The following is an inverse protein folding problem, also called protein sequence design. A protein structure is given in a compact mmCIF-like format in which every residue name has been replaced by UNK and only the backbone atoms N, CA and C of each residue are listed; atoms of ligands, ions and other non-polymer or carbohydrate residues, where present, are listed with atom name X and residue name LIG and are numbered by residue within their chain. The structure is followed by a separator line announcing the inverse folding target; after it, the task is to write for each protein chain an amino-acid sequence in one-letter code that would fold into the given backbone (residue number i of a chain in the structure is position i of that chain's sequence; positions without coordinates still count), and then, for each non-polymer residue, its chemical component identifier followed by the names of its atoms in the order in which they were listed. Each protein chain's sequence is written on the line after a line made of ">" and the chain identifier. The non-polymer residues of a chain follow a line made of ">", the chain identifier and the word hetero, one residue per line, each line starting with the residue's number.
data_IF_238296057910
#
_entry.id   IF_238296057910
#
_cell.length_a   1.000
_cell.length_b   1.000
_cell.length_c   1.000
_cell.angle_alpha   90.00
_cell.angle_beta   90.00
_cell.angle_gamma   90.00
#
_symmetry.space_group_name_H-M   'P 1'
#
loop_
_entity.id
_entity.type
_entity.pdbx_description
1 polymer ?
#
# COMPACT_ATOMS: atom_id res chain seq x y z
N UNK A 1 -5.11 -41.37 -5.71
CA UNK A 1 -6.35 -40.31 -5.51
C UNK A 1 -5.56 -39.22 -5.37
N UNK A 2 -3.96 -38.65 -4.91
CA UNK A 2 -3.33 -37.60 -5.42
C UNK A 2 -3.55 -36.84 -6.43
N UNK A 3 -3.14 -37.74 -7.42
CA UNK A 3 -3.36 -37.20 -9.26
C UNK A 3 -4.37 -36.14 -9.49
N UNK A 4 -5.74 -37.10 -9.16
CA UNK A 4 -6.70 -36.49 -10.18
C UNK A 4 -7.26 -35.12 -8.99
N UNK A 5 -6.92 -34.93 -7.86
CA UNK A 5 -7.54 -33.54 -7.09
C UNK A 5 -6.58 -32.21 -7.93
N UNK A 6 -5.18 -32.70 -8.24
CA UNK A 6 -4.54 -31.83 -8.64
C UNK A 6 -5.00 -30.99 -10.18
N UNK A 7 -5.62 -32.13 -10.70
CA UNK A 7 -6.17 -31.97 -12.43
C UNK A 7 -7.43 -30.91 -11.94
N UNK A 8 -8.19 -31.31 -11.13
CA UNK A 8 -9.20 -30.20 -10.57
C UNK A 8 -8.76 -29.10 -10.01
N UNK A 9 -7.98 -28.75 -9.59
CA UNK A 9 -7.20 -27.35 -9.03
C UNK A 9 -7.15 -26.90 -10.03
N UNK A 10 -6.60 -27.12 -11.27
CA UNK A 10 -5.86 -26.70 -11.85
C UNK A 10 -7.06 -25.99 -13.05
N UNK A 11 -7.72 -26.81 -13.55
CA UNK A 11 -8.84 -26.51 -13.88
C UNK A 11 -10.12 -25.92 -13.51
N UNK A 12 -9.84 -25.74 -12.23
CA UNK A 12 -11.15 -24.69 -11.60
C UNK A 12 -9.83 -23.10 -11.49
N UNK A 13 -8.88 -23.08 -11.26
CA UNK A 13 -8.06 -21.56 -11.40
C UNK A 13 -8.17 -21.64 -12.65
N UNK A 14 -8.27 -22.15 -13.96
CA UNK A 14 -8.23 -21.72 -15.41
C UNK A 14 -10.22 -21.33 -15.90
N UNK A 15 -11.03 -21.86 -14.98
CA UNK A 15 -12.10 -21.40 -15.34
C UNK A 15 -12.79 -20.03 -14.33
N UNK A 16 -11.55 -19.89 -13.27
CA UNK A 16 -12.13 -18.24 -12.23
C UNK A 16 -11.03 -17.15 -13.17
N UNK A 17 -9.91 -17.65 -14.30
CA UNK A 17 -8.97 -16.62 -14.63
C UNK A 17 -10.09 -16.61 -15.96
N UNK A 18 -10.43 -17.72 -16.58
CA UNK A 18 -11.52 -17.11 -18.10
C UNK A 18 -12.29 -16.08 -17.37
N UNK A 19 -13.46 -16.73 -16.38
CA UNK A 19 -14.54 -16.32 -15.94
C UNK A 19 -14.06 -14.41 -15.95
N UNK A 20 -12.29 -14.12 -15.03
CA UNK A 20 -11.87 -12.76 -14.65
C UNK A 20 -11.78 -12.41 -15.88
N UNK A 21 -11.19 -12.86 -16.99
CA UNK A 21 -10.93 -12.13 -18.56
C UNK A 21 -12.26 -11.94 -19.15
N UNK A 22 -13.15 -12.82 -18.72
CA UNK A 22 -14.63 -12.06 -19.59
C UNK A 22 -15.45 -11.12 -18.98
N UNK A 23 -15.67 -11.05 -17.78
CA UNK A 23 -15.51 -9.67 -16.71
C UNK A 23 -15.13 -8.71 -17.55
N UNK A 24 -13.71 -8.63 -17.44
CA UNK A 24 -12.47 -7.63 -18.33
C UNK A 24 -13.49 -7.26 -19.80
N UNK A 25 -13.21 -8.13 -20.50
CA UNK A 25 -14.14 -7.62 -21.95
C UNK A 25 -15.13 -6.50 -22.00
N UNK A 26 -16.38 -7.08 -21.33
CA UNK A 26 -17.47 -6.26 -20.87
C UNK A 26 -16.64 -5.26 -19.55
N UNK A 27 -16.23 -5.00 -18.98
CA UNK A 27 -16.45 -3.39 -18.64
C UNK A 27 -16.76 -2.84 -18.50
N UNK A 28 -16.77 -2.09 -19.86
CA UNK A 28 -17.13 -0.64 -20.30
C UNK A 28 -18.86 -0.86 -20.85
N UNK A 29 -18.97 -2.61 -21.24
CA UNK A 29 -20.50 -2.78 -21.21
C UNK A 29 -21.71 -2.00 -21.32
N UNK A 30 -22.03 -0.99 -22.48
CA UNK A 30 -23.37 0.18 -21.95
C UNK A 30 -23.16 1.43 -21.62
N UNK A 31 -21.68 1.56 -21.58
CA UNK A 31 -20.95 2.96 -21.88
C UNK A 31 -20.68 3.55 -22.87
N UNK A 32 -20.78 4.93 -23.25
CA UNK A 32 -20.82 5.62 -24.75
C UNK A 32 -19.83 6.57 -23.72
N UNK A 33 -18.62 6.74 -24.31
CA UNK A 33 -17.41 7.48 -23.76
C UNK A 33 -17.25 8.50 -25.20
N UNK A 34 -17.18 9.72 -24.93
CA UNK A 34 -16.49 10.99 -25.48
C UNK A 34 -15.04 11.38 -25.73
N UNK A 35 -14.24 11.08 -26.86
CA UNK A 35 -12.82 11.56 -26.12
C UNK A 35 -12.39 13.22 -26.87
N UNK A 36 -12.29 14.04 -25.91
CA UNK A 36 -12.03 15.12 -26.21
C UNK A 36 -10.68 15.52 -27.23
N UNK A 37 -10.36 16.17 -28.27
CA UNK A 37 -9.22 16.56 -28.91
C UNK A 37 -7.73 16.34 -28.04
N UNK A 38 -7.74 16.58 -27.23
CA UNK A 38 -6.27 16.96 -26.31
C UNK A 38 -6.12 15.69 -25.61
N UNK A 39 -7.02 14.36 -25.41
CA UNK A 39 -6.69 13.37 -24.78
C UNK A 39 -6.01 11.85 -25.65
N UNK A 40 -4.72 11.20 -24.92
CA UNK A 40 -3.84 10.53 -25.76
C UNK A 40 -5.12 9.31 -26.73
N UNK A 41 -5.89 10.12 -27.81
CA UNK A 41 -6.54 9.43 -28.75
C UNK A 41 -6.65 7.52 -28.67
N UNK A 42 -5.23 7.38 -29.06
CA UNK A 42 -5.28 5.89 -29.78
C UNK A 42 -5.16 5.15 -28.97
N UNK A 43 -3.96 5.62 -27.49
CA UNK A 43 -4.18 4.22 -26.54
C UNK A 43 -5.87 4.19 -25.53
N UNK A 44 -6.45 5.67 -25.69
CA UNK A 44 -7.50 5.30 -24.96
C UNK A 44 -8.91 4.33 -26.12
N UNK A 45 -8.94 4.72 -26.90
CA UNK A 45 -9.54 4.24 -28.35
C UNK A 45 -9.42 2.45 -28.18
N UNK A 46 -8.07 2.72 -28.25
CA UNK A 46 -8.03 0.72 -27.87
C UNK A 46 -8.29 0.46 -26.79
N UNK A 47 -8.11 0.46 -25.85
CA UNK A 47 -8.53 0.36 -24.23
C UNK A 47 -10.25 -0.01 -24.21
N UNK A 48 -10.73 1.17 -24.17
CA UNK A 48 -12.21 1.52 -24.21
C UNK A 48 -12.82 0.13 -25.37
N UNK A 49 -11.98 -0.24 -26.48
CA UNK A 49 -13.01 -0.67 -27.82
C UNK A 49 -12.49 -2.20 -26.64
N UNK A 50 -11.29 -2.67 -26.40
CA UNK A 50 -11.07 -3.69 -26.21
C UNK A 50 -11.70 -4.31 -24.81
N UNK A 51 -12.48 -3.27 -24.01
CA UNK A 51 -13.54 -3.76 -22.91
C UNK A 51 -14.77 -3.70 -22.95
N UNK A 52 -15.00 -3.70 -23.88
CA UNK A 52 -16.56 -3.33 -24.69
C UNK A 52 -17.38 -2.18 -24.47
N UNK A 53 -16.84 -0.95 -24.21
CA UNK A 53 -17.35 0.39 -24.22
C UNK A 53 -17.54 0.87 -25.65
N UNK A 54 -18.05 1.51 -25.77
CA UNK A 54 -18.43 2.52 -26.65
C UNK A 54 -17.67 4.08 -26.91
N UNK A 55 -16.72 4.40 -27.86
CA UNK A 55 -15.81 5.37 -28.21
C UNK A 55 -16.24 6.08 -29.11
N UNK A 56 -16.56 7.51 -29.42
CA UNK A 56 -16.41 8.74 -30.31
C UNK A 56 -15.51 9.95 -30.44
N UNK A 57 -15.20 10.37 -31.18
CA UNK A 57 -14.51 11.40 -30.99
C UNK A 57 -14.91 12.75 -32.17
N UNK A 58 -14.36 13.39 -32.35
CA UNK A 58 -14.92 14.76 -33.03
C UNK A 58 -14.54 14.25 -34.74
N UNK A 59 -15.67 14.45 -35.42
CA UNK A 59 -15.33 14.05 -37.15
C UNK A 59 -14.27 15.07 -37.83
N UNK A 60 -13.79 16.35 -37.31
CA UNK A 60 -13.03 16.93 -37.77
C UNK A 60 -11.59 16.31 -37.96
N UNK A 61 -11.08 15.98 -36.99
CA UNK A 61 -10.01 15.18 -36.79
C UNK A 61 -9.52 13.40 -37.26
N UNK A 62 -10.66 13.10 -37.39
CA UNK A 62 -9.96 12.03 -37.83
C UNK A 62 -11.16 11.14 -38.39
N UNK A 63 -11.63 10.23 -39.82
CA UNK A 63 -12.60 9.18 -39.65
C UNK A 63 -12.67 8.02 -38.86
N UNK A 64 -13.93 8.02 -38.68
CA UNK A 64 -13.95 6.58 -37.81
C UNK A 64 -15.03 7.35 -36.80
N UNK A 65 -15.40 8.24 -36.69
CA UNK A 65 -16.61 8.89 -35.23
C UNK A 65 -17.95 8.29 -35.70
N UNK A 66 -18.43 7.67 -34.58
CA UNK A 66 -19.70 6.69 -34.00
C UNK A 66 -20.85 7.95 -34.24
N UNK A 67 -20.50 8.75 -33.02
CA UNK A 67 -20.97 9.77 -32.18
C UNK A 67 -20.75 11.49 -32.34
N UNK A 68 -21.52 12.21 -32.42
CA UNK A 68 -21.74 13.51 -32.24
C UNK A 68 -21.32 14.20 -30.65
N UNK A 69 -20.31 14.88 -30.88
CA UNK A 69 -20.38 15.69 -29.13
C UNK A 69 -21.72 15.82 -28.53
N UNK A 70 -22.93 16.60 -29.46
CA UNK A 70 -24.11 16.89 -29.05
C UNK A 70 -24.74 15.79 -28.52
N UNK A 71 -24.26 14.50 -28.96
CA UNK A 71 -25.62 13.46 -28.68
C UNK A 71 -25.94 13.00 -27.22
N UNK A 72 -26.70 12.81 -27.02
CA UNK A 72 -27.62 12.97 -25.17
C UNK A 72 -27.24 11.41 -24.75
N UNK A 73 -27.01 10.58 -25.74
CA UNK A 73 -26.95 9.38 -24.98
C UNK A 73 -25.40 9.08 -24.07
N UNK A 74 -24.79 9.84 -24.36
CA UNK A 74 -23.12 10.10 -23.88
C UNK A 74 -23.07 9.74 -22.81
N UNK A 75 -22.18 9.03 -21.94
CA UNK A 75 -22.60 8.58 -20.39
C UNK A 75 -21.21 9.40 -19.94
N UNK A 76 -20.49 9.39 -20.12
CA UNK A 76 -18.98 10.34 -19.79
C UNK A 76 -18.01 10.67 -21.11
N UNK A 77 -17.47 11.50 -20.24
CA UNK A 77 -16.70 13.03 -21.62
C UNK A 77 -15.44 12.68 -20.72
N UNK A 78 -14.76 12.46 -21.57
CA UNK A 78 -13.15 12.58 -21.31
C UNK A 78 -12.24 13.81 -21.59
N UNK A 79 -12.21 14.61 -20.42
CA UNK A 79 -11.37 16.10 -20.90
C UNK A 79 -10.66 15.85 -19.70
N UNK A 80 -9.40 16.72 -20.53
CA UNK A 80 -8.05 16.86 -19.84
C UNK A 80 -7.84 18.34 -19.15
N UNK A 81 -8.48 19.04 -19.98
CA UNK A 81 -8.65 20.40 -18.95
C UNK A 81 -9.83 20.77 -18.39
N UNK A 82 -9.75 22.11 -17.71
CA UNK A 82 -11.02 22.66 -17.12
C UNK A 82 -11.71 22.91 -18.09
N UNK A 83 -13.37 22.81 -17.60
CA UNK A 83 -14.48 22.99 -18.89
C UNK A 83 -14.48 23.61 -19.41
N UNK A 84 -14.56 24.08 -20.53
CA UNK A 84 -15.26 25.38 -21.45
C UNK A 84 -16.57 25.33 -20.85
N UNK A 85 -17.09 26.65 -21.94
CA UNK A 85 -18.39 27.08 -21.93
C UNK A 85 -19.25 26.38 -22.06
N UNK A 86 -19.18 25.16 -23.08
CA UNK A 86 -20.59 23.96 -23.20
C UNK A 86 -20.73 22.95 -22.09
N UNK A 87 -21.29 22.82 -20.87
CA UNK A 87 -21.50 21.64 -20.17
C UNK A 87 -22.60 20.98 -20.82
N UNK A 88 -23.08 19.53 -20.46
CA UNK A 88 -23.88 19.09 -20.88
C UNK A 88 -24.25 18.48 -19.10
N UNK A 89 -25.07 18.68 -18.48
CA UNK A 89 -25.56 17.77 -17.39
C UNK A 89 -25.53 16.86 -17.25
N UNK A 90 -26.37 16.03 -18.28
CA UNK A 90 -26.67 14.34 -18.13
C UNK A 90 -25.78 13.81 -18.69
N UNK A 91 -24.24 14.79 -18.29
CA UNK A 91 -22.96 13.13 -18.67
C UNK A 91 -21.76 13.88 -17.23
N UNK A 92 -20.93 12.53 -17.03
CA UNK A 92 -19.83 12.64 -16.39
C UNK A 92 -18.61 13.02 -17.27
N UNK A 93 -18.24 14.39 -16.49
CA UNK A 93 -16.45 14.55 -16.71
C UNK A 93 -15.82 14.14 -16.52
N UNK A 94 -15.09 13.61 -16.95
CA UNK A 94 -13.71 13.07 -16.19
C UNK A 94 -12.12 12.98 -16.93
N UNK A 95 -11.48 12.27 -16.22
CA UNK A 95 -9.91 12.62 -16.40
C UNK A 95 -9.65 11.27 -17.35
N UNK A 96 -9.24 11.10 -18.31
CA UNK A 96 -7.82 9.89 -19.13
C UNK A 96 -7.67 9.19 -18.12
N UNK A 97 -7.26 9.81 -16.88
CA UNK A 97 -7.09 8.64 -15.63
C UNK A 97 -7.75 7.79 -15.54
N UNK A 98 -9.00 8.03 -15.25
CA UNK A 98 -10.25 7.03 -14.90
C UNK A 98 -10.51 6.05 -15.32
N UNK A 99 -10.28 5.82 -16.76
CA UNK A 99 -10.13 4.87 -17.71
C UNK A 99 -8.85 3.47 -17.15
N UNK A 100 -8.03 3.84 -17.78
CA UNK A 100 -6.73 3.81 -16.31
C UNK A 100 -6.53 2.83 -15.58
N UNK A 101 -6.82 3.61 -14.21
CA UNK A 101 -7.25 3.09 -13.04
C UNK A 101 -8.26 2.39 -13.25
N UNK A 102 -9.39 2.49 -13.81
CA UNK A 102 -10.41 1.34 -13.74
C UNK A 102 -10.34 -0.35 -14.45
N UNK A 103 -9.45 0.38 -15.29
CA UNK A 103 -8.67 -1.28 -16.23
C UNK A 103 -7.81 -2.01 -15.11
N UNK A 104 -6.97 -1.28 -14.43
CA UNK A 104 -6.05 -1.21 -13.88
C UNK A 104 -6.34 -2.17 -12.52
N UNK A 105 -7.87 -1.50 -11.69
CA UNK A 105 -8.42 -2.22 -10.92
C UNK A 105 -9.54 -3.59 -11.49
N UNK A 106 -9.92 -3.91 -12.47
CA UNK A 106 -10.85 -4.51 -13.02
C UNK A 106 -11.75 -3.94 -12.71
N UNK A 107 -12.37 -3.12 -12.47
CA UNK A 107 -14.25 -2.67 -11.69
C UNK A 107 -13.96 -1.02 -12.17
N UNK A 108 -15.45 -0.55 -12.41
CA UNK A 108 -15.48 0.91 -12.86
C UNK A 108 -15.46 1.75 -11.74
N UNK A 109 -14.41 2.23 -11.38
CA UNK A 109 -14.47 3.52 -10.56
C UNK A 109 -15.14 4.60 -10.22
N UNK A 110 -15.23 5.22 -8.51
CA UNK A 110 -16.46 6.27 -8.44
C UNK A 110 -15.92 7.34 -9.15
N UNK A 111 -16.47 8.32 -10.35
CA UNK A 111 -15.99 9.06 -11.17
C UNK A 111 -15.42 10.50 -10.56
N UNK A 112 -16.11 10.53 -9.14
CA UNK A 112 -15.83 12.05 -8.28
C UNK A 112 -14.61 12.44 -8.28
N UNK A 113 -13.66 11.39 -7.91
CA UNK A 113 -12.57 11.72 -8.03
C UNK A 113 -11.54 12.12 -9.20
N UNK A 114 -12.49 11.92 -9.68
CA UNK A 114 -11.34 11.92 -11.26
C UNK A 114 -12.23 13.34 -12.34
N UNK A 115 -12.97 14.32 -11.44
CA UNK A 115 -13.39 15.36 -12.07
C UNK A 115 -13.09 16.28 -12.38
N UNK A 116 -12.24 17.06 -13.47
CA UNK A 116 -11.71 18.17 -14.16
C UNK A 116 -11.07 18.87 -13.66
N UNK A 117 -10.10 19.26 -12.44
CA UNK A 117 -9.76 20.26 -11.85
C UNK A 117 -9.98 20.19 -10.50
N UNK A 118 -9.94 18.22 -10.17
CA UNK A 118 -9.71 17.89 -8.61
C UNK A 118 -8.46 17.18 -8.42
N UNK A 119 -7.76 17.06 -7.50
CA UNK A 119 -6.59 16.34 -7.06
C UNK A 119 -6.91 14.85 -7.45
N UNK A 120 -6.13 14.69 -8.40
CA UNK A 120 -6.21 13.66 -9.12
C UNK A 120 -5.57 12.19 -7.84
N UNK A 121 -6.16 10.91 -7.85
CA UNK A 121 -6.17 10.06 -7.06
C UNK A 121 -4.26 9.51 -7.51
N UNK A 122 -3.21 8.93 -6.66
CA UNK A 122 -2.00 8.54 -6.88
C UNK A 122 -2.47 7.11 -7.69
N UNK A 123 -1.97 6.91 -8.99
CA UNK A 123 -1.89 6.16 -9.68
C UNK A 123 -1.12 4.69 -8.94
N UNK A 124 -1.44 3.34 -9.05
CA UNK A 124 -0.68 2.43 -8.84
C UNK A 124 -0.37 1.23 -9.33
N UNK A 125 1.05 1.46 -9.62
CA UNK A 125 1.55 0.43 -10.81
C UNK A 125 1.14 -0.80 -10.97
N UNK A 126 0.57 -1.70 -11.74
CA UNK A 126 0.14 -2.85 -11.63
C UNK A 126 0.76 -3.75 -11.66
N UNK A 127 2.18 -3.48 -11.90
CA UNK A 127 3.85 -4.74 -12.30
C UNK A 127 4.45 -5.01 -10.65
N UNK A 128 3.74 -3.83 -9.65
CA UNK A 128 4.10 -4.22 -8.49
C UNK A 128 3.49 -5.44 -7.60
N UNK A 129 3.41 -6.92 -7.71
CA UNK A 129 3.34 -7.99 -6.72
C UNK A 129 3.92 -7.45 -5.50
N UNK A 130 2.65 -7.75 -4.08
CA UNK A 130 2.26 -7.51 -2.98
C UNK A 130 3.24 -8.56 -2.44
N UNK A 131 3.99 -8.38 -1.87
CA UNK A 131 4.86 -9.07 -0.66
C UNK A 131 4.30 -8.65 0.59
N UNK A 132 4.07 -9.77 1.55
CA UNK A 132 3.21 -9.45 2.69
C UNK A 132 4.34 -8.46 3.40
N UNK A 133 5.63 -8.39 3.24
CA UNK A 133 6.51 -7.51 4.24
C UNK A 133 6.62 -6.00 3.52
N UNK A 134 5.89 -5.48 2.91
CA UNK A 134 6.11 -4.07 1.64
C UNK A 134 5.04 -3.11 2.25
N UNK A 135 5.75 -1.93 2.36
CA UNK A 135 4.96 -0.77 3.05
C UNK A 135 3.61 -0.99 1.51
N UNK A 136 2.34 -1.25 1.78
CA UNK A 136 0.74 -1.44 0.88
C UNK A 136 0.43 0.18 1.17
N UNK A 137 0.76 1.10 0.50
CA UNK A 137 0.04 2.78 0.46
C UNK A 137 -1.64 2.18 0.65
N UNK A 138 -2.36 2.96 1.67
CA UNK A 138 -3.72 3.25 1.83
C UNK A 138 -4.47 3.55 0.99
N UNK A 139 -4.39 4.03 -0.24
CA UNK A 139 -5.11 4.02 -1.35
C UNK A 139 -5.16 2.89 -2.29
N UNK A 140 -3.99 1.83 -2.01
CA UNK A 140 -3.97 0.32 -2.74
C UNK A 140 -4.72 -0.64 -1.72
N UNK A 141 -4.57 0.10 -0.41
CA UNK A 141 -5.26 -1.03 0.51
C UNK A 141 -6.89 -0.80 0.27
N UNK A 142 -7.69 0.67 0.33
CA UNK A 142 -8.58 0.83 -0.04
C UNK A 142 -9.35 0.32 -1.43
N UNK A 143 -8.52 0.29 -2.53
CA UNK A 143 -8.98 -0.38 -3.77
C UNK A 143 -9.33 -2.28 -3.52
N UNK A 144 -7.71 -2.95 -2.59
CA UNK A 144 -8.13 -3.98 -2.06
C UNK A 144 -9.26 -4.49 -1.66
N UNK A 145 -10.00 -3.45 -0.92
CA UNK A 145 -10.78 -3.70 0.27
C UNK A 145 -12.06 -3.54 -0.44
N UNK A 146 -12.43 -2.78 -1.97
CA UNK A 146 -13.32 -2.74 -2.44
C UNK A 146 -13.14 -3.69 -3.62
N UNK A 147 -12.11 -4.23 -4.19
CA UNK A 147 -12.42 -5.81 -4.91
C UNK A 147 -12.46 -6.81 -4.05
N UNK A 148 -12.64 -6.69 -2.55
CA UNK A 148 -13.05 -8.11 -1.84
C UNK A 148 -14.06 -7.96 -0.97
N UNK A 149 -15.31 -7.16 -1.84
CA UNK A 149 -16.58 -6.54 -2.12
C UNK A 149 -16.69 -6.31 -0.23
N UNK A 150 -15.93 -5.48 0.49
CA UNK A 150 -16.40 -5.58 1.59
C UNK A 150 -16.67 -3.30 1.59
N UNK A 151 -17.78 -3.18 1.16
CA UNK A 151 -18.31 -2.19 1.07
C UNK A 151 -18.48 -0.82 2.34
N UNK A 152 -16.55 -1.07 3.02
CA UNK A 152 -16.47 0.10 4.39
C UNK A 152 -16.74 1.22 3.32
N UNK A 153 -17.66 1.91 3.55
CA UNK A 153 -17.91 3.43 3.23
C UNK A 153 -16.19 4.40 3.13
N UNK A 154 -16.34 4.59 2.03
CA UNK A 154 -15.09 5.55 1.83
C UNK A 154 -14.94 6.64 3.41
N UNK A 155 -13.93 6.85 3.81
CA UNK A 155 -13.56 7.66 4.91
C UNK A 155 -13.97 8.92 4.67
N UNK A 156 -15.14 9.24 4.73
CA UNK A 156 -15.87 10.38 4.86
C UNK A 156 -15.29 11.00 6.09
N UNK A 157 -14.05 11.95 6.20
CA UNK A 157 -14.04 12.21 7.07
C UNK A 157 -15.06 12.99 8.25
N UNK A 158 -15.48 12.11 9.28
CA UNK A 158 -16.15 12.78 10.26
C UNK A 158 -15.99 11.86 11.26
N UNK A 159 -15.72 12.15 12.43
CA UNK A 159 -15.49 12.11 13.82
C UNK A 159 -15.85 10.51 14.27
N UNK A 160 -15.10 9.76 14.97
CA UNK A 160 -14.83 9.24 16.19
C UNK A 160 -14.03 9.66 16.93
N UNK A 161 -14.33 11.08 18.17
CA UNK A 161 -13.97 11.09 18.64
C UNK A 161 -13.84 9.61 20.29
N UNK A 162 -13.03 8.77 20.34
CA UNK A 162 -13.26 7.95 21.70
C UNK A 162 -11.43 7.97 22.09
N UNK A 163 -11.19 8.17 22.86
CA UNK A 163 -9.42 7.83 23.77
C UNK A 163 -9.83 6.27 23.91
N UNK A 164 -8.84 5.93 22.92
CA UNK A 164 -8.18 4.38 23.79
C UNK A 164 -6.35 5.22 23.81
N UNK A 165 -5.76 4.96 25.03
CA UNK A 165 -4.56 5.10 25.43
C UNK A 165 -4.18 3.70 25.01
N UNK A 166 -3.05 3.74 23.96
CA UNK A 166 -2.26 2.84 23.56
C UNK A 166 -0.91 2.76 23.81
N UNK A 167 -0.41 2.42 25.02
CA UNK A 167 1.04 2.52 25.49
C UNK A 167 1.85 1.81 24.30
N UNK A 168 2.11 2.99 23.44
CA UNK A 168 3.14 1.99 22.41
C UNK A 168 4.83 2.16 22.79
N UNK A 169 5.34 1.17 23.67
CA UNK A 169 6.38 0.54 23.81
C UNK A 169 7.31 1.28 23.02
N UNK A 170 8.10 2.51 22.95
CA UNK A 170 9.05 2.94 22.15
C UNK A 170 10.59 1.37 22.54
N UNK A 171 10.61 0.80 21.55
CA UNK A 171 11.93 -0.29 21.55
C UNK A 171 12.73 0.96 20.42
N UNK A 172 13.42 1.83 21.26
CA UNK A 172 14.19 2.39 20.72
C UNK A 172 15.67 2.10 20.65
N UNK A 173 15.87 1.11 19.53
CA UNK A 173 16.78 -0.21 19.61
C UNK A 173 18.06 0.88 18.77
N UNK A 174 18.57 2.58 19.28
CA UNK A 174 20.02 2.98 19.03
C UNK A 174 20.86 2.27 19.57
N UNK A 175 21.44 1.39 19.34
CA UNK A 175 22.91 0.66 19.48
C UNK A 175 23.10 -0.77 18.54
N UNK A 176 23.52 -0.16 17.19
CA UNK A 176 25.26 -0.91 16.58
C UNK A 176 25.59 -0.11 15.61
N UNK A 177 26.07 0.96 15.62
CA UNK A 177 26.87 1.56 15.02
C UNK A 177 28.61 1.84 15.71
N UNK A 178 29.22 1.05 15.87
CA UNK A 178 30.66 1.50 15.79
C UNK A 178 31.48 0.04 15.84
N UNK A 179 32.68 0.18 14.82
CA UNK A 179 33.61 0.17 14.56
C UNK A 179 34.18 -1.42 15.23
N UNK A 180 34.39 -2.51 14.50
CA UNK A 180 35.15 -3.53 14.92
C UNK A 180 36.45 -3.91 14.02
N UNK A 181 37.30 -2.63 14.43
CA UNK A 181 38.73 -2.40 14.48
C UNK A 181 39.49 -1.88 15.38
N UNK A 182 39.10 -1.36 16.63
CA UNK A 182 39.90 -0.94 17.64
C UNK A 182 39.51 -1.47 19.10
N UNK A 183 39.05 -2.77 18.92
CA UNK A 183 38.51 -3.00 20.51
C UNK A 183 39.10 -3.97 21.09
N UNK A 184 40.79 -4.46 19.88
CA UNK A 184 41.85 -5.21 20.82
C UNK A 184 43.04 -4.48 22.11
N UNK A 185 43.11 -3.77 21.98
CA UNK A 185 44.19 -3.16 23.06
C UNK A 185 43.13 -2.79 24.32
N UNK A 186 42.31 -2.74 24.62
CA UNK A 186 41.84 -2.33 25.61
C UNK A 186 41.27 -3.42 26.37
N UNK A 187 41.42 -4.68 26.11
CA UNK A 187 41.32 -6.11 27.13
C UNK A 187 42.41 -6.38 27.58
N UNK A 188 43.53 -5.79 27.92
CA UNK A 188 44.55 -6.38 28.49
C UNK A 188 45.09 -4.96 30.03
N UNK A 189 44.17 -3.84 29.94
CA UNK A 189 44.03 -3.03 30.73
C UNK A 189 43.56 -3.49 31.76
N UNK A 190 42.14 -3.93 31.57
CA UNK A 190 40.97 -4.28 32.85
C UNK A 190 40.97 -5.24 33.94
N UNK A 191 42.07 -6.23 33.35
CA UNK A 191 42.21 -7.55 34.45
C UNK A 191 42.72 -7.27 35.14
N UNK A 192 43.99 -6.52 35.20
CA UNK A 192 44.98 -5.70 36.44
C UNK A 192 44.52 -4.61 37.87
N UNK A 193 43.33 -4.37 37.40
CA UNK A 193 42.30 -3.76 38.25
C UNK A 193 41.39 -4.06 38.80
N UNK A 194 40.87 -5.48 38.66
CA UNK A 194 39.91 -5.75 39.24
C UNK A 194 40.07 -6.45 40.62
N UNK A 195 41.34 -6.81 41.07
CA UNK A 195 41.61 -7.63 41.96
C UNK A 195 41.90 -7.34 43.89
N UNK A 196 41.19 -6.01 43.59
CA UNK A 196 40.88 -4.88 45.20
C UNK A 196 39.76 -4.61 45.19
N UNK A 197 38.77 -4.69 45.23
CA UNK A 197 37.46 -4.38 45.40
C UNK A 197 36.56 -5.33 46.26
N UNK A 198 36.70 -5.44 47.39
CA UNK A 198 35.90 -5.86 48.59
C UNK A 198 34.45 -5.30 47.75
N UNK A 199 33.70 -5.31 47.60
CA UNK A 199 32.23 -5.60 47.20
C UNK A 199 31.64 -5.59 48.59
N UNK A 200 30.95 -4.63 49.51
CA UNK A 200 30.75 -4.66 50.53
C UNK A 200 28.89 -5.18 50.57
N UNK A 201 28.66 -6.65 50.51
CA UNK A 201 27.32 -7.45 49.60
C UNK A 201 26.14 -6.24 50.80
N UNK A 202 25.65 -5.64 50.62
CA UNK A 202 24.56 -5.16 51.04
C UNK A 202 22.89 -5.90 50.76
N UNK A 203 22.57 -6.72 51.55
CA UNK A 203 21.48 -7.68 50.91
C UNK A 203 20.17 -6.54 50.95
N UNK A 204 19.75 -6.14 50.24
CA UNK A 204 17.99 -5.54 49.67
C UNK A 204 16.67 -6.61 50.00
N UNK A 205 16.15 -6.55 50.59
CA UNK A 205 14.95 -7.03 50.66
C UNK A 205 14.15 -7.13 49.36
N UNK A 206 14.12 -8.08 48.97
CA UNK A 206 13.22 -8.26 47.37
C UNK A 206 11.71 -7.63 47.70
N UNK A 207 11.57 -6.63 46.07
CA UNK A 207 10.51 -6.23 45.93
C UNK A 207 9.50 -7.31 44.82
N UNK A 208 8.39 -7.95 45.33
CA UNK A 208 7.13 -9.05 44.68
C UNK A 208 7.62 -8.27 43.27
N UNK A 209 7.88 -8.40 42.04
CA UNK A 209 7.69 -8.13 40.43
C UNK A 209 6.11 -9.08 40.50
N UNK A 210 5.40 -8.18 40.04
CA UNK A 210 4.00 -8.46 39.37
C UNK A 210 4.39 -9.10 37.97
N UNK A 211 4.32 -10.71 38.04
CA UNK A 211 4.64 -10.79 36.49
C UNK A 211 3.60 -10.81 35.69
N UNK A 212 3.76 -10.29 34.65
CA UNK A 212 2.36 -9.83 33.56
C UNK A 212 3.25 -11.09 32.35
N UNK A 213 1.81 -12.04 32.70
CA UNK A 213 1.97 -13.34 31.44
C UNK A 213 2.44 -13.09 30.44
N UNK A 214 2.42 -12.29 29.76
CA UNK A 214 2.94 -12.12 28.12
C UNK A 214 4.07 -12.05 28.36
N UNK A 215 4.54 -10.41 29.29
CA UNK A 215 6.00 -10.38 29.39
C UNK A 215 6.93 -11.58 29.37
N UNK A 216 6.79 -12.50 30.58
CA UNK A 216 7.44 -14.20 30.97
C UNK A 216 7.41 -14.30 29.44
N UNK A 217 6.22 -14.84 29.23
CA UNK A 217 6.16 -15.27 27.43
C UNK A 217 7.35 -15.13 26.67
N UNK A 218 6.73 -13.53 25.99
CA UNK A 218 8.01 -12.65 25.51
C UNK A 218 9.04 -13.18 25.72
N UNK A 219 9.74 -13.04 27.10
CA UNK A 219 10.93 -13.16 27.38
C UNK A 219 11.52 -14.79 27.12
N UNK A 220 10.90 -15.70 27.42
CA UNK A 220 10.90 -17.15 27.24
C UNK A 220 11.19 -17.49 26.04
N UNK A 221 10.33 -16.67 24.82
CA UNK A 221 10.58 -17.04 23.60
C UNK A 221 11.70 -16.18 22.82
N UNK A 222 12.47 -15.35 23.15
CA UNK A 222 12.88 -14.80 22.50
C UNK A 222 14.69 -15.10 23.50
N UNK A 223 14.44 -16.14 24.77
CA UNK A 223 15.57 -16.56 25.18
C UNK A 223 15.38 -17.97 23.98
N UNK A 224 14.59 -18.46 23.79
CA UNK A 224 14.79 -20.23 23.11
C UNK A 224 15.40 -19.30 21.58
N UNK A 225 15.20 -18.27 21.37
CA UNK A 225 15.81 -17.76 19.74
C UNK A 225 17.52 -17.74 20.08
N UNK A 226 17.44 -17.00 21.28
CA UNK A 226 19.11 -16.61 21.68
C UNK A 226 19.57 -17.98 21.25
N UNK A 227 18.87 -19.20 22.12
CA UNK A 227 20.03 -20.83 22.10
C UNK A 227 20.35 -21.34 20.74
N UNK A 228 18.45 -21.06 20.13
CA UNK A 228 18.35 -22.06 18.59
C UNK A 228 19.86 -20.80 17.87
N UNK A 229 20.04 -20.01 18.14
CA UNK A 229 21.01 -19.38 17.65
C UNK A 229 22.74 -19.06 17.93
N UNK A 230 22.46 -19.65 19.06
CA UNK A 230 24.07 -20.18 19.59
C UNK A 230 24.23 -21.86 19.38
N UNK A 231 23.32 -22.97 19.10
CA UNK A 231 23.44 -23.92 18.84
C UNK A 231 23.55 -24.52 17.15
N UNK A 232 23.15 -23.31 16.50
CA UNK A 232 23.73 -23.42 15.04
C UNK A 232 24.94 -22.86 14.25
N UNK A 233 25.76 -24.56 13.73
CA UNK A 233 26.57 -24.32 13.09
C UNK A 233 26.81 -22.70 12.49
N UNK A 234 28.53 -22.56 12.46
CA UNK A 234 29.09 -21.18 12.20
C UNK A 234 28.54 -20.73 10.31
N UNK A 235 28.26 -22.13 9.94
CA UNK A 235 28.26 -21.92 8.59
C UNK A 235 26.77 -20.83 8.39
N UNK A 236 26.05 -21.62 8.90
CA UNK A 236 24.11 -21.42 8.86
C UNK A 236 24.17 -20.15 9.99
N UNK A 237 24.74 -19.95 10.72
CA UNK A 237 24.88 -19.23 12.12
C UNK A 237 25.31 -17.45 10.82
N UNK A 238 26.19 -17.55 10.10
CA UNK A 238 26.31 -16.37 9.06
C UNK A 238 25.67 -16.12 8.16
N UNK A 239 24.47 -17.06 7.41
CA UNK A 239 23.81 -17.39 6.59
C UNK A 239 22.78 -16.75 7.15
N UNK A 240 21.88 -16.90 8.58
CA UNK A 240 20.77 -16.71 9.11
C UNK A 240 21.18 -15.20 9.71
N UNK A 241 22.34 -14.70 9.38
CA UNK A 241 22.81 -13.19 10.24
C UNK A 241 22.63 -12.59 9.54
N UNK A 242 23.15 -12.87 7.55
CA UNK A 242 22.89 -12.09 6.53
C UNK A 242 21.36 -11.95 6.20
N UNK A 243 20.40 -13.34 6.31
CA UNK A 243 19.20 -12.91 6.29
C UNK A 243 18.46 -11.94 7.17
N UNK A 244 18.53 -12.25 8.48
CA UNK A 244 17.98 -11.30 9.34
C UNK A 244 18.74 -9.35 9.36
N UNK A 245 19.76 -9.77 8.53
CA UNK A 245 20.33 -8.30 8.51
C UNK A 245 19.62 -7.61 7.07
N UNK A 246 19.20 -8.24 6.53
CA UNK A 246 18.19 -8.19 4.85
C UNK A 246 16.87 -7.83 5.17
N UNK A 247 16.32 -8.58 6.03
CA UNK A 247 14.97 -8.53 6.39
C UNK A 247 15.09 -7.08 7.82
N UNK A 248 15.70 -6.72 8.27
CA UNK A 248 16.26 -5.40 9.39
C UNK A 248 16.27 -4.64 8.41
N UNK A 249 16.91 -4.78 7.46
CA UNK A 249 17.29 -3.10 6.34
C UNK A 249 15.64 -3.12 6.17
N UNK A 250 15.31 -3.91 5.28
CA UNK A 250 13.83 -3.80 4.60
C UNK A 250 12.83 -3.01 5.54
N UNK A 251 12.80 -3.35 6.92
CA UNK A 251 11.34 -3.07 8.15
C UNK A 251 11.98 -1.44 8.62
N UNK A 252 12.92 -1.66 8.59
CA UNK A 252 13.89 0.08 8.66
C UNK A 252 13.48 1.08 7.06
N UNK A 253 13.41 0.48 6.10
CA UNK A 253 12.84 0.88 5.00
C UNK A 253 11.51 1.42 4.90
N UNK A 254 10.81 0.60 5.54
CA UNK A 254 9.15 0.41 5.96
C UNK A 254 8.39 1.51 6.92
N UNK A 255 9.55 1.42 7.88
CA UNK A 255 9.16 2.07 8.96
C UNK A 255 9.10 3.95 8.52
N UNK A 256 10.62 3.88 7.68
CA UNK A 256 10.58 5.13 8.02
C UNK A 256 9.83 5.72 6.33
N UNK A 257 9.25 4.83 5.30
CA UNK A 257 8.07 5.51 4.74
C UNK A 257 6.98 5.36 5.61
N UNK A 258 6.34 4.55 6.00
CA UNK A 258 5.08 4.81 7.23
C UNK A 258 5.01 6.19 8.25
N UNK A 259 6.57 6.86 8.72
CA UNK A 259 6.83 7.75 9.58
C UNK A 259 6.35 9.06 8.13
N UNK A 260 7.17 8.79 6.72
CA UNK A 260 6.72 9.76 6.44
C UNK A 260 5.08 10.04 5.19
N UNK A 261 4.79 9.43 5.76
CA UNK A 261 3.11 9.08 4.99
C UNK A 261 2.57 9.94 6.32
N UNK A 262 2.49 9.60 7.67
CA UNK A 262 1.51 10.00 9.02
C UNK A 262 2.22 11.32 8.99
N UNK A 263 3.05 11.86 8.56
CA UNK A 263 3.89 13.29 8.30
C UNK A 263 2.97 14.01 7.33
N UNK A 264 3.03 13.47 6.22
CA UNK A 264 2.35 13.92 5.16
C UNK A 264 0.72 14.55 5.72
N UNK A 265 0.69 13.04 5.83
CA UNK A 265 -0.96 13.47 6.16
C UNK A 265 -1.44 14.50 7.53
N UNK A 266 -0.71 14.24 8.23
CA UNK A 266 -0.75 15.62 9.44
C UNK A 266 -0.61 16.91 8.94
N UNK A 267 0.21 17.38 8.00
CA UNK A 267 0.62 18.10 6.75
C UNK A 267 -0.94 18.85 6.04
N UNK A 268 -1.08 17.66 5.16
CA UNK A 268 -2.86 17.98 4.71
C UNK A 268 -4.03 18.13 5.71
N UNK A 269 -3.46 17.66 6.76
CA UNK A 269 -4.61 17.82 7.68
C UNK A 269 -4.89 19.41 8.11
N UNK A 270 -3.45 20.11 8.48
CA UNK A 270 -3.32 21.38 8.76
C UNK A 270 -3.62 22.51 7.33
N UNK A 271 -3.31 22.47 6.34
CA UNK A 271 -3.96 22.52 4.89
C UNK A 271 -5.09 22.55 4.68
N UNK A 272 -5.70 21.73 4.87
CA UNK A 272 -7.17 21.61 4.96
C UNK A 272 -8.05 22.69 6.04
N UNK A 273 -7.38 22.58 7.50
CA UNK A 273 -8.18 23.43 8.43
C UNK A 273 -7.85 24.44 8.16
N UNK A 274 -6.45 25.26 7.22
CA UNK A 274 -6.16 26.62 7.30
C UNK A 274 -7.48 26.95 6.40
N UNK A 275 -7.45 26.33 5.00
CA UNK A 275 -8.12 26.23 3.52
C UNK A 275 -10.45 26.75 4.41
N UNK A 276 -10.00 25.63 5.68
CA UNK A 276 -11.65 26.29 5.62
C UNK A 276 -12.17 27.21 7.32
N UNK A 277 -10.62 27.18 7.37
CA UNK A 277 -10.72 28.78 8.33
C UNK A 277 -10.87 29.95 7.65
N UNK A 278 -10.09 29.91 6.42
CA UNK A 278 -10.12 31.19 5.49
C UNK A 278 -11.01 31.35 4.81
#
# INVERSE_FOLDING_TARGET
>A
MIFMTADTEEMQKRKEEQEKIEKLKTLFAGCKIYLNSEVPRESLLFIIRCFGGEVSFDKTIQVGATFEEADETITHHIIDRPLGEKQYLNRYYVQPQWVYDSVNARMLLPVEQYFPGEILPPHLSPFVEEKEDEYIPPEKKALLDLQKGVITKLPRMVESSEDENDDSEEESDKNDESSDKDNKNKRKSDIQDSQNKRLKMKVTEGVPVKIDSEKLAQNEAAEEKRLAILAMPKKDKHLYNKIIYGQKRKKREILKLQEKRENYNKEQKKLKKRKIAA
#
